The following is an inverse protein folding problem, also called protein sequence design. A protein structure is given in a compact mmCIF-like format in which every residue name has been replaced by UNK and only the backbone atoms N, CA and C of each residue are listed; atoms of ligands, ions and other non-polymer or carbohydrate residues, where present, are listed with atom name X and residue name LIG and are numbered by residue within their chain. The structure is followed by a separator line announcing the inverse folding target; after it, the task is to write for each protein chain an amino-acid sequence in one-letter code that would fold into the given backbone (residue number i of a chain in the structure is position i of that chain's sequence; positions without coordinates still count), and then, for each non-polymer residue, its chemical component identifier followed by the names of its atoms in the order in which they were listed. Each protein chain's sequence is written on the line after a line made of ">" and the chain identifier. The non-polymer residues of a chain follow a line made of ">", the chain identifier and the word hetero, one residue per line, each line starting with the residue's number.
data_IF_291012050855
#
_entry.id   IF_291012050855
#
_cell.length_a   1.000
_cell.length_b   1.000
_cell.length_c   1.000
_cell.angle_alpha   90.00
_cell.angle_beta   90.00
_cell.angle_gamma   90.00
#
_symmetry.space_group_name_H-M   'P 1'
#
loop_
_entity.id
_entity.type
_entity.pdbx_description
1 polymer ?
#
# COMPACT_ATOMS: atom_id res chain seq x y z
N UNK A 1 8.34 5.56 9.75
CA UNK A 1 7.06 5.81 9.43
C UNK A 1 6.77 5.83 8.73
N UNK A 2 5.30 5.73 8.64
CA UNK A 2 4.06 5.64 7.52
C UNK A 2 3.46 7.05 7.25
N UNK A 3 3.60 7.03 5.39
CA UNK A 3 2.89 7.88 4.73
C UNK A 3 1.47 7.68 4.11
N UNK A 4 0.32 8.28 3.99
CA UNK A 4 -0.32 7.92 2.46
C UNK A 4 0.10 8.73 1.99
N UNK A 5 0.41 8.07 0.44
CA UNK A 5 0.85 9.11 -0.86
C UNK A 5 -0.15 9.40 -1.84
N UNK A 6 -1.01 8.14 -1.91
CA UNK A 6 -2.72 8.17 -2.26
C UNK A 6 -3.85 7.36 -1.96
N UNK A 7 -4.88 7.75 -2.33
CA UNK A 7 -6.03 6.87 -1.76
C UNK A 7 -6.63 7.16 -2.91
N UNK A 8 -7.75 6.01 -3.08
CA UNK A 8 -8.79 5.61 -4.06
C UNK A 8 -9.63 4.78 -4.06
N UNK A 9 -10.65 4.28 -4.75
CA UNK A 9 -11.49 3.34 -4.93
C UNK A 9 -11.48 2.58 -5.83
N UNK A 10 -11.07 1.38 -6.31
CA UNK A 10 -11.51 0.34 -7.49
C UNK A 10 -12.06 -0.78 -7.26
N UNK A 11 -12.88 -1.05 -8.45
CA UNK A 11 -14.19 -1.66 -8.92
C UNK A 11 -13.89 -3.22 -8.53
N UNK A 12 -14.29 -3.92 -7.92
CA UNK A 12 -13.88 -5.45 -7.33
C UNK A 12 -14.82 -5.96 -7.79
N UNK A 13 -16.09 -5.81 -8.12
CA UNK A 13 -17.35 -6.40 -8.33
C UNK A 13 -18.35 -6.27 -9.03
N UNK A 14 -19.49 -6.49 -9.46
CA UNK A 14 -20.74 -5.90 -9.84
C UNK A 14 -21.15 -4.65 -9.37
N UNK A 15 -21.19 -3.55 -8.56
CA UNK A 15 -21.65 -2.38 -8.44
C UNK A 15 -20.54 -2.14 -6.89
N UNK A 16 -19.82 -2.79 -6.59
CA UNK A 16 -19.22 -3.22 -5.40
C UNK A 16 -17.94 -2.24 -5.44
N UNK A 17 -17.08 -1.50 -5.06
CA UNK A 17 -16.32 -0.65 -4.77
C UNK A 17 -15.26 -0.79 -3.77
N UNK A 18 -13.99 -1.30 -3.44
CA UNK A 18 -13.13 -1.41 -2.43
C UNK A 18 -12.18 0.12 -2.32
N UNK A 19 -11.44 0.09 -1.22
CA UNK A 19 -10.63 1.36 -1.08
C UNK A 19 -9.10 0.56 -2.22
N UNK A 20 -8.44 1.69 -1.98
CA UNK A 20 -6.92 1.39 -2.20
C UNK A 20 -6.20 2.77 -1.80
N UNK A 21 -5.30 2.48 -1.63
CA UNK A 21 -3.82 2.82 -0.78
C UNK A 21 -2.94 2.71 -1.33
N UNK A 22 -1.97 3.60 -1.98
CA UNK A 22 -0.38 3.65 -1.88
C UNK A 22 0.29 4.39 -0.74
N UNK A 23 0.97 3.80 0.21
CA UNK A 23 1.26 4.42 1.66
C UNK A 23 3.38 4.37 0.91
N UNK A 24 3.75 5.05 1.35
CA UNK A 24 5.59 5.04 2.02
C UNK A 24 5.44 4.61 2.72
N UNK A 25 6.35 3.19 3.59
CA UNK A 25 7.23 3.28 4.75
C UNK A 25 8.26 3.19 4.72
N UNK A 26 8.58 3.60 6.23
CA UNK A 26 10.16 3.02 6.27
C UNK A 26 10.08 1.20 6.85
N UNK A 27 11.00 0.64 5.62
CA UNK A 27 11.64 -0.69 5.94
C UNK A 27 12.43 -1.24 7.25
N UNK A 28 13.42 -0.46 7.39
CA UNK A 28 14.04 -0.91 8.39
C UNK A 28 13.51 -0.58 10.02
N UNK A 29 12.85 0.64 9.93
CA UNK A 29 11.52 0.70 11.42
C UNK A 29 10.43 -0.44 11.64
N UNK A 30 9.88 -0.86 10.35
CA UNK A 30 9.07 -1.62 10.42
C UNK A 30 8.90 -3.05 10.19
N UNK A 31 10.26 -3.45 9.75
CA UNK A 31 10.84 -4.72 9.61
C UNK A 31 11.48 -5.05 11.45
N UNK A 32 12.44 -4.21 11.93
CA UNK A 32 12.68 -3.87 13.13
C UNK A 32 11.74 -4.52 14.32
N UNK A 33 10.07 -3.69 14.09
CA UNK A 33 8.62 -3.83 14.87
C UNK A 33 8.27 -4.58 14.76
N UNK A 34 8.68 -5.87 13.74
CA UNK A 34 7.88 -6.94 13.29
C UNK A 34 6.40 -6.77 13.16
N UNK A 35 6.69 -5.59 12.36
CA UNK A 35 5.11 -5.04 11.77
C UNK A 35 4.68 -5.65 10.38
N UNK A 36 5.92 -6.32 9.69
CA UNK A 36 6.14 -6.46 8.27
C UNK A 36 6.70 -7.91 8.23
N UNK A 37 6.09 -9.09 7.33
CA UNK A 37 6.47 -10.31 6.73
C UNK A 37 7.15 -10.35 5.61
N UNK A 38 7.55 -9.53 4.38
CA UNK A 38 8.34 -9.51 3.55
C UNK A 38 9.91 -8.96 4.09
N UNK A 39 10.62 -10.26 3.26
CA UNK A 39 12.25 -9.86 3.48
C UNK A 39 12.77 -8.90 3.83
N UNK A 40 13.70 -8.65 4.51
CA UNK A 40 14.94 -7.53 4.11
C UNK A 40 15.62 -7.24 2.60
N UNK A 41 15.37 -8.11 1.80
CA UNK A 41 15.72 -8.20 0.52
C UNK A 41 14.88 -7.30 -0.30
N UNK A 42 13.80 -6.81 -0.07
CA UNK A 42 12.68 -6.11 -0.86
C UNK A 42 13.32 -4.62 -1.24
N UNK A 43 14.03 -4.05 -0.36
CA UNK A 43 15.15 -2.75 -0.38
C UNK A 43 16.59 -2.53 -0.08
N UNK A 44 17.27 -1.83 -0.51
CA UNK A 44 18.27 -1.90 0.10
C UNK A 44 18.29 0.06 0.36
N UNK A 45 17.45 0.77 0.35
CA UNK A 45 16.98 1.93 0.22
C UNK A 45 16.06 2.22 1.85
N UNK A 46 15.78 2.66 2.60
CA UNK A 46 15.48 2.55 3.90
C UNK A 46 13.71 2.64 3.61
N UNK A 47 13.44 2.99 2.33
CA UNK A 47 11.62 3.07 1.91
C UNK A 47 11.04 2.29 0.87
N UNK A 48 10.23 1.88 0.86
CA UNK A 48 8.79 1.29 0.24
C UNK A 48 7.58 1.12 0.44
N UNK A 49 7.32 1.37 -1.50
CA UNK A 49 5.84 1.89 -1.45
C UNK A 49 4.67 0.60 -1.72
N UNK A 50 3.76 0.62 -0.38
CA UNK A 50 2.83 -0.02 -0.66
C UNK A 50 1.43 0.12 -1.17
N UNK A 51 0.88 -0.97 -1.68
CA UNK A 51 -0.60 -0.76 -2.57
C UNK A 51 -1.02 -1.64 -1.94
N UNK A 52 -2.22 -1.07 -0.62
CA UNK A 52 -2.90 -2.15 -0.06
C UNK A 52 -4.59 -1.72 -0.38
N UNK A 53 -5.29 -3.09 -0.49
CA UNK A 53 -6.07 -3.38 -1.98
C UNK A 53 -7.41 -3.90 -0.61
N UNK A 54 -8.38 -2.87 -0.59
CA UNK A 54 -9.53 -3.39 0.41
C UNK A 54 -9.16 -3.08 1.83
N UNK A 55 -10.34 -3.77 2.86
CA UNK A 55 -10.31 -3.09 4.38
C UNK A 55 -8.96 -3.68 4.88
N UNK A 56 -8.16 -2.46 4.76
CA UNK A 56 -7.07 -2.17 6.17
C UNK A 56 -7.34 -2.00 7.61
N UNK A 57 -6.88 -2.43 8.32
CA UNK A 57 -6.13 -2.77 9.41
C UNK A 57 -5.25 -1.70 10.15
N UNK A 58 -5.62 -0.39 10.97
CA UNK A 58 -4.73 0.07 11.96
C UNK A 58 -4.58 -0.77 12.90
N UNK A 59 -3.22 -0.41 13.20
CA UNK A 59 -2.63 -0.83 14.60
C UNK A 59 -2.44 0.40 15.54
N UNK A 60 -2.18 0.03 16.59
CA UNK A 60 -2.75 0.94 18.14
C UNK A 60 -1.82 2.43 17.44
N UNK A 61 -1.07 2.01 17.05
CA UNK A 61 -0.06 3.65 16.66
C UNK A 61 -0.54 4.28 15.19
N UNK A 62 -1.69 4.07 14.53
CA UNK A 62 -2.66 4.51 13.49
C UNK A 62 -1.69 3.71 12.20
N UNK A 63 -0.87 2.82 11.86
CA UNK A 63 0.04 2.25 11.15
C UNK A 63 -0.23 1.20 10.27
N UNK A 64 -0.85 1.32 8.92
CA UNK A 64 -1.72 0.29 8.46
C UNK A 64 -0.98 -1.46 8.54
N UNK A 65 -1.92 -2.04 8.95
CA UNK A 65 -1.05 -3.95 9.37
C UNK A 65 -0.63 -4.31 7.99
N UNK A 66 0.56 -5.23 8.48
CA UNK A 66 0.50 -5.75 7.29
C UNK A 66 -0.35 -7.16 6.48
N UNK A 67 -1.43 -7.48 8.16
CA UNK A 67 -2.22 -7.84 7.63
C UNK A 67 -3.08 -7.94 6.50
N UNK A 68 -3.43 -7.00 6.05
CA UNK A 68 -3.92 -5.97 4.67
C UNK A 68 -3.29 -6.60 3.93
N UNK A 69 -4.07 -7.42 2.47
CA UNK A 69 -3.70 -7.39 1.27
C UNK A 69 -3.15 -6.34 0.84
N UNK A 70 -1.29 -6.89 0.16
CA UNK A 70 -0.80 -5.52 -0.46
C UNK A 70 0.49 -6.51 -1.26
N UNK A 71 0.50 -5.19 -2.03
CA UNK A 71 1.90 -4.98 -2.81
C UNK A 71 3.11 -4.21 -2.66
N UNK A 72 4.44 -4.41 -2.39
CA UNK A 72 5.39 -3.42 -2.31
C UNK A 72 5.86 -3.21 -4.02
N UNK A 73 6.74 -1.84 -3.33
CA UNK A 73 6.94 -1.43 -5.07
C UNK A 73 8.31 -0.71 -4.40
N UNK A 74 9.06 -0.69 -5.57
CA UNK A 74 10.41 0.53 -5.19
C UNK A 74 10.21 1.82 -5.27
N UNK A 75 9.12 2.01 -6.32
CA UNK A 75 8.79 3.97 -6.32
C UNK A 75 7.20 3.93 -6.41
N UNK A 76 6.83 5.51 -6.32
CA UNK A 76 5.49 5.53 -6.50
C UNK A 76 5.08 5.40 -7.64
N UNK A 77 6.11 5.32 -8.40
CA UNK A 77 5.92 5.20 -10.33
C UNK A 77 5.39 3.96 -10.56
N UNK A 78 5.94 3.11 -10.59
CA UNK A 78 5.82 1.71 -10.46
C UNK A 78 4.81 1.19 -10.32
N UNK A 79 4.21 1.48 -8.63
CA UNK A 79 2.89 1.03 -7.99
C UNK A 79 1.68 1.70 -8.57
N UNK A 80 1.84 2.83 -9.12
CA UNK A 80 0.67 3.40 -9.34
C UNK A 80 0.53 2.99 -11.09
N UNK A 81 2.03 3.27 -11.87
CA UNK A 81 1.57 2.25 -13.34
C UNK A 81 0.77 0.85 -12.79
N UNK A 82 1.73 -0.09 -12.28
CA UNK A 82 0.95 -1.49 -11.79
C UNK A 82 -0.19 -0.58 -12.04
N UNK A 83 -1.25 -0.35 -10.53
CA UNK A 83 -2.22 -0.09 -10.48
C UNK A 83 -3.57 0.38 -11.67
N UNK A 84 -2.67 1.14 -12.50
CA UNK A 84 -3.42 1.92 -13.57
C UNK A 84 -3.80 0.43 -14.83
N UNK A 85 -2.55 -0.34 -15.10
CA UNK A 85 -2.73 -1.32 -15.98
C UNK A 85 -3.32 -2.56 -15.38
N UNK A 86 -3.32 -2.73 -14.31
CA UNK A 86 -4.27 -3.96 -13.76
C UNK A 86 -5.64 -4.17 -13.21
N UNK A 87 -6.29 -2.79 -13.03
CA UNK A 87 -7.40 -2.35 -12.25
C UNK A 87 -8.18 -1.55 -13.32
N UNK A 88 -8.79 -2.22 -13.87
CA UNK A 88 -10.37 -1.55 -14.95
C UNK A 88 -10.88 -0.51 -14.70
N UNK A 89 -11.14 -0.53 -13.31
CA UNK A 89 -11.84 0.92 -12.77
C UNK A 89 -11.15 0.89 -11.61
N UNK A 90 -10.55 2.42 -11.93
CA UNK A 90 -9.46 2.85 -10.32
C UNK A 90 -9.50 4.60 -10.72
N UNK A 91 -10.16 4.59 -9.45
CA UNK A 91 -10.17 6.60 -9.44
C UNK A 91 -9.77 6.63 -8.21
N UNK A 92 -8.61 7.27 -8.44
CA UNK A 92 -7.76 7.78 -7.35
C UNK A 92 -8.41 9.37 -7.02
N UNK A 93 -8.61 9.88 -5.80
CA UNK A 93 -8.68 10.90 -4.79
C UNK A 93 -8.05 11.98 -5.70
N UNK A 94 -8.32 12.72 -5.80
CA UNK A 94 -7.28 13.83 -5.92
C UNK A 94 -7.88 15.13 -4.92
N UNK A 95 -6.78 15.08 -3.44
CA UNK A 95 -6.48 16.10 -3.10
C UNK A 95 -6.39 17.32 -3.18
#
# INVERSE_FOLDING_TARGET
>A
MQKIIKTGKWKYSGNTYLPILLVEQDWDHFYKEGYSHYSSSVSKEDVVYFLHFGSHHLNEDGNISSASTSKAFLSVAEAVEYAERNIEILNWNFE
#
